data_IF_408985748773
#
_entry.id   IF_408985748773
#
_cell.length_a   1.000
_cell.length_b   1.000
_cell.length_c   1.000
_cell.angle_alpha   90.00
_cell.angle_beta   90.00
_cell.angle_gamma   90.00
#
_symmetry.space_group_name_H-M   'P 1'
#
loop_
_entity.id
_entity.type
_entity.pdbx_description
1 polymer ?
#
# COMPACT_ATOMS: atom_id res chain seq x y z
N UNK A 1 3.51 9.19 -11.49
CA UNK A 1 4.74 9.51 -11.85
C UNK A 1 6.15 9.92 -11.84
N UNK A 2 5.95 11.07 -10.52
CA UNK A 2 7.21 11.93 -10.31
C UNK A 2 8.27 11.15 -9.31
N UNK A 3 7.32 10.77 -8.40
CA UNK A 3 8.58 9.48 -7.53
C UNK A 3 9.21 8.61 -7.79
N UNK A 4 9.03 8.01 -9.01
CA UNK A 4 9.73 6.84 -10.04
C UNK A 4 11.12 8.06 -10.43
N UNK A 5 10.60 9.34 -10.79
CA UNK A 5 11.61 10.14 -12.28
C UNK A 5 12.72 10.89 -10.91
N UNK A 6 12.42 11.30 -9.69
CA UNK A 6 13.19 11.27 -8.58
C UNK A 6 14.17 10.44 -8.75
N UNK A 7 13.95 9.19 -8.45
CA UNK A 7 14.91 8.11 -8.08
C UNK A 7 15.97 7.57 -9.12
N UNK A 8 14.83 7.96 -10.49
CA UNK A 8 15.90 7.80 -11.56
C UNK A 8 17.24 9.00 -11.80
N UNK A 9 16.85 10.39 -11.77
CA UNK A 9 17.39 11.44 -11.26
C UNK A 9 18.71 11.23 -10.31
N UNK A 10 18.29 10.60 -9.35
CA UNK A 10 19.75 10.55 -8.23
C UNK A 10 20.21 9.40 -8.73
N UNK A 11 20.17 8.52 -9.52
CA UNK A 11 20.70 7.56 -10.22
C UNK A 11 21.96 8.11 -11.07
N UNK A 12 21.53 8.93 -11.88
CA UNK A 12 22.12 9.48 -12.83
C UNK A 12 23.18 10.67 -11.83
N UNK A 13 22.49 11.73 -11.06
CA UNK A 13 23.47 12.27 -10.46
C UNK A 13 24.46 11.37 -9.72
N UNK A 14 24.30 10.58 -8.91
CA UNK A 14 25.01 9.65 -8.12
C UNK A 14 26.39 8.86 -9.25
N UNK A 15 25.58 8.64 -10.22
CA UNK A 15 26.42 7.94 -11.39
C UNK A 15 27.62 8.93 -11.90
N UNK A 16 27.20 9.95 -11.98
CA UNK A 16 28.17 11.26 -12.93
C UNK A 16 29.05 11.70 -11.83
N UNK A 17 28.38 11.89 -10.47
CA UNK A 17 29.67 12.32 -9.65
C UNK A 17 30.45 11.23 -9.53
N UNK A 18 30.20 10.11 -9.13
CA UNK A 18 31.25 8.75 -9.27
C UNK A 18 31.81 8.76 -10.18
N UNK A 19 31.38 8.93 -11.44
CA UNK A 19 32.36 9.20 -12.87
C UNK A 19 33.48 10.37 -12.37
N UNK A 20 33.39 12.01 -11.95
CA UNK A 20 34.15 12.64 -12.06
C UNK A 20 35.11 12.41 -11.00
N UNK A 21 34.55 11.71 -9.55
CA UNK A 21 35.76 11.44 -8.91
C UNK A 21 36.21 10.46 -9.19
N UNK A 22 36.14 9.31 -10.00
CA UNK A 22 36.76 8.21 -10.73
C UNK A 22 37.60 8.86 -11.57
N UNK A 23 37.62 9.87 -11.87
CA UNK A 23 38.48 10.53 -13.35
C UNK A 23 39.58 11.20 -12.36
N UNK A 24 39.22 11.85 -11.13
CA UNK A 24 39.84 12.48 -10.18
C UNK A 24 41.15 11.49 -9.24
N UNK A 25 40.45 10.35 -9.13
CA UNK A 25 41.14 9.23 -8.53
C UNK A 25 41.86 8.76 -9.01
N UNK A 26 42.02 8.79 -10.53
CA UNK A 26 43.29 7.94 -11.66
C UNK A 26 44.21 8.84 -11.81
N UNK A 27 43.39 10.27 -11.70
CA UNK A 27 44.96 11.42 -12.06
C UNK A 27 45.76 11.49 -10.75
N UNK A 28 45.25 11.58 -9.96
CA UNK A 28 45.79 11.13 -7.97
C UNK A 28 46.82 10.46 -8.04
N UNK A 29 46.43 9.16 -8.87
CA UNK A 29 47.31 7.77 -8.74
C UNK A 29 48.50 7.64 -9.75
N UNK A 30 47.95 8.67 -10.94
CA UNK A 30 49.13 8.68 -11.61
C UNK A 30 50.08 9.33 -11.49
N UNK A 31 50.21 10.84 -10.72
CA UNK A 31 50.61 11.38 -10.35
C UNK A 31 51.71 10.70 -9.17
N UNK A 32 50.88 10.03 -8.08
CA UNK A 32 51.65 9.15 -7.20
C UNK A 32 52.70 8.14 -7.95
N UNK A 33 52.31 7.67 -8.59
CA UNK A 33 52.88 6.50 -9.46
C UNK A 33 54.44 7.11 -10.06
N UNK A 34 54.26 8.12 -10.63
CA UNK A 34 55.42 8.48 -11.08
C UNK A 34 56.23 9.44 -10.38
N UNK A 35 55.33 10.03 -9.01
CA UNK A 35 56.33 10.74 -8.20
C UNK A 35 57.22 9.72 -7.34
N UNK A 36 56.56 8.60 -7.41
CA UNK A 36 57.25 7.14 -6.77
C UNK A 36 58.50 6.59 -7.56
N UNK A 37 58.17 6.46 -8.95
CA UNK A 37 59.00 6.30 -10.23
C UNK A 37 60.59 7.03 -9.93
N UNK A 38 60.18 8.48 -9.60
CA UNK A 38 60.89 9.42 -9.77
C UNK A 38 62.20 9.20 -8.60
N UNK A 39 61.34 9.33 -7.81
CA UNK A 39 62.35 8.95 -6.11
C UNK A 39 62.89 7.92 -5.84
N UNK A 40 62.81 6.37 -6.50
CA UNK A 40 63.14 5.24 -6.25
C UNK A 40 62.76 4.89 -4.96
N UNK A 41 61.36 5.25 -4.28
CA UNK A 41 60.71 5.44 -3.04
C UNK A 41 61.55 5.45 -1.68
N UNK A 42 62.33 6.82 -1.99
CA UNK A 42 62.43 7.16 -0.90
C UNK A 42 61.82 8.13 -0.53
N UNK A 43 61.51 9.31 -0.76
CA UNK A 43 60.21 10.32 -0.27
C UNK A 43 58.98 9.65 0.29
N UNK A 44 58.44 10.54 1.29
CA UNK A 44 57.11 10.37 2.07
C UNK A 44 56.04 10.80 1.12
N UNK A 45 55.06 9.80 0.48
CA UNK A 45 54.23 9.98 -0.39
C UNK A 45 52.84 9.85 0.64
N UNK A 46 51.81 11.38 0.88
CA UNK A 46 50.62 10.93 1.66
C UNK A 46 49.73 10.28 0.59
N UNK A 47 49.51 9.48 1.45
CA UNK A 47 48.35 8.30 0.64
C UNK A 47 47.33 8.49 1.26
N UNK A 48 47.13 9.24 2.40
CA UNK A 48 46.00 9.71 3.05
C UNK A 48 44.75 10.29 2.24
N UNK A 49 45.53 11.12 1.44
CA UNK A 49 43.95 11.36 0.00
C UNK A 49 43.47 11.00 -0.33
N UNK A 50 44.34 9.61 -1.00
CA UNK A 50 43.77 8.92 -2.15
C UNK A 50 42.78 7.49 -1.08
N UNK A 51 43.13 7.60 0.14
CA UNK A 51 42.04 6.40 0.63
C UNK A 51 40.95 7.55 0.84
N UNK A 52 41.15 8.71 1.23
CA UNK A 52 39.95 9.49 1.41
C UNK A 52 38.89 9.61 0.18
N UNK A 53 39.42 9.74 -0.87
CA UNK A 53 39.26 9.78 -2.01
C UNK A 53 38.19 8.33 -2.72
N UNK A 54 38.83 7.50 -2.06
CA UNK A 54 37.58 5.65 -2.49
C UNK A 54 37.26 5.43 -1.75
N UNK A 55 37.57 5.65 0.02
CA UNK A 55 36.17 5.69 0.63
C UNK A 55 34.79 6.24 0.78
N UNK A 56 34.90 7.93 -0.29
CA UNK A 56 33.78 8.74 -0.87
C UNK A 56 33.53 8.01 -2.29
N UNK A 57 34.06 7.63 -3.01
CA UNK A 57 34.23 6.74 -4.24
C UNK A 57 32.99 5.74 -3.71
N UNK A 58 33.63 4.54 -2.75
CA UNK A 58 32.38 3.55 -2.33
C UNK A 58 31.41 3.69 -1.35
N UNK A 59 31.93 4.80 -1.20
CA UNK A 59 30.22 5.22 -0.30
C UNK A 59 29.17 5.94 -1.15
N UNK A 60 29.83 6.38 -2.34
CA UNK A 60 28.72 7.09 -3.75
C UNK A 60 28.38 5.70 -4.07
N UNK A 61 28.90 4.83 -4.78
CA UNK A 61 28.49 3.22 -5.50
C UNK A 61 27.82 2.55 -4.21
N UNK A 62 27.89 2.70 -3.28
CA UNK A 62 26.95 2.51 -2.26
C UNK A 62 25.48 2.79 -2.38
N UNK A 63 25.52 4.20 -2.53
CA UNK A 63 24.13 4.89 -2.61
C UNK A 63 23.48 4.75 -3.95
N UNK A 64 24.49 4.29 -5.22
CA UNK A 64 24.40 4.08 -6.85
C UNK A 64 23.11 2.41 -6.17
N UNK A 65 24.10 1.40 -5.96
CA UNK A 65 23.31 0.03 -5.94
C UNK A 65 21.97 0.38 -4.97
N UNK A 66 21.75 1.42 -3.68
CA UNK A 66 20.74 1.39 -2.84
C UNK A 66 19.47 1.94 -4.03
N UNK A 67 19.82 3.30 -4.69
CA UNK A 67 18.98 3.65 -5.65
C UNK A 67 18.43 2.56 -6.54
N UNK A 68 19.34 1.51 -7.08
CA UNK A 68 19.25 0.65 -7.85
C UNK A 68 18.15 -0.54 -6.88
N UNK A 69 18.45 -0.92 -5.94
CA UNK A 69 17.79 -1.37 -5.26
C UNK A 69 16.13 -0.88 -5.42
N UNK A 70 16.12 0.08 -5.01
CA UNK A 70 14.94 0.78 -4.68
C UNK A 70 14.12 1.01 -6.29
N UNK A 71 14.91 0.85 -7.65
CA UNK A 71 14.44 1.04 -8.59
C UNK A 71 13.79 -0.74 -8.87
N UNK A 72 14.53 -1.75 -8.27
CA UNK A 72 14.23 -3.32 -8.36
C UNK A 72 13.06 -3.65 -7.89
N UNK A 73 12.42 -2.96 -6.50
CA UNK A 73 11.40 -3.05 -5.74
C UNK A 73 10.13 -2.66 -7.00
N UNK A 74 10.48 -1.80 -7.71
CA UNK A 74 9.20 -1.36 -9.01
C UNK A 74 8.60 -2.42 -9.99
N UNK A 75 9.99 -3.41 -10.17
CA UNK A 75 10.10 -4.38 -10.81
C UNK A 75 9.37 -5.49 -10.00
N UNK A 76 9.51 -5.61 -9.16
CA UNK A 76 8.79 -6.60 -7.70
C UNK A 76 7.69 -6.93 -8.11
N UNK A 77 6.88 -5.49 -8.53
CA UNK A 77 5.39 -5.37 -8.29
C UNK A 77 4.67 -6.35 -8.97
N UNK A 78 4.97 -7.29 -9.94
CA UNK A 78 4.64 -7.96 -10.30
C UNK A 78 4.26 -8.77 -9.33
N UNK A 79 4.10 -9.43 -8.12
CA UNK A 79 4.03 -10.20 -6.90
C UNK A 79 2.55 -9.37 -6.56
N UNK A 80 1.45 -9.99 -6.83
CA UNK A 80 0.02 -9.49 -6.11
C UNK A 80 0.40 -9.21 -4.89
N UNK A 81 1.02 -10.19 -3.70
CA UNK A 81 0.74 -9.68 -2.44
C UNK A 81 2.16 -8.81 -1.91
N UNK A 82 2.73 -8.43 -2.93
CA UNK A 82 3.69 -7.08 -2.68
C UNK A 82 2.68 -5.64 -3.91
N UNK A 83 2.05 -6.00 -4.33
CA UNK A 83 1.12 -4.84 -5.18
C UNK A 83 0.49 -4.45 -3.96
N UNK A 84 -0.46 -5.64 -3.39
CA UNK A 84 -1.44 -5.16 -2.68
C UNK A 84 -0.69 -4.21 -1.86
N UNK A 85 0.61 -4.44 -1.02
CA UNK A 85 1.35 -3.96 0.13
C UNK A 85 1.53 -2.66 -0.22
N UNK A 86 1.67 -1.78 -1.18
CA UNK A 86 2.39 -0.39 -2.12
C UNK A 86 1.02 0.07 -2.48
N UNK A 87 0.23 -0.56 -2.70
CA UNK A 87 -1.40 0.12 -2.95
C UNK A 87 -1.47 0.55 -1.32
N UNK A 88 -1.58 -0.19 -0.22
CA UNK A 88 -2.10 -0.51 0.94
C UNK A 88 -1.08 1.25 1.63
N UNK A 89 0.32 1.31 1.09
CA UNK A 89 1.36 2.19 2.09
C UNK A 89 0.93 3.51 0.82
N UNK A 90 0.60 3.72 -0.47
CA UNK A 90 -0.21 4.63 -0.75
C UNK A 90 -1.29 5.10 -0.76
N UNK A 91 -2.01 4.28 -0.12
CA UNK A 91 -3.27 4.73 0.72
C UNK A 91 -3.54 5.81 1.43
N UNK A 92 -2.54 4.46 2.80
CA UNK A 92 -2.20 5.71 3.94
C UNK A 92 -1.41 6.58 4.00
N UNK A 93 -0.82 6.55 2.89
CA UNK A 93 0.64 7.82 3.01
C UNK A 93 0.23 9.21 3.63
N UNK A 94 -1.15 10.04 3.09
CA UNK A 94 -1.57 11.01 3.85
C UNK A 94 -1.77 10.65 5.43
N UNK A 95 -2.16 9.80 5.62
CA UNK A 95 -2.05 9.32 7.18
C UNK A 95 -0.96 9.10 8.34
N UNK A 96 -0.07 8.71 7.07
CA UNK A 96 1.14 8.29 7.63
C UNK A 96 2.08 9.50 7.95
N UNK A 97 1.75 10.40 6.89
CA UNK A 97 2.67 11.90 7.13
C UNK A 97 1.67 12.30 8.75
N UNK A 98 1.08 12.64 8.30
CA UNK A 98 0.24 13.37 9.67
C UNK A 98 0.68 12.59 11.14
N UNK A 99 0.05 11.19 11.06
CA UNK A 99 0.68 11.19 11.84
C UNK A 99 2.14 10.97 12.67
N UNK A 100 2.72 10.96 11.11
CA UNK A 100 5.14 11.21 11.87
C UNK A 100 4.82 12.15 12.38
N UNK A 101 3.84 13.48 11.68
CA UNK A 101 4.43 15.11 12.08
C UNK A 101 4.11 14.68 14.08
N UNK A 102 2.93 14.49 13.96
CA UNK A 102 2.45 14.10 15.40
C UNK A 102 3.18 13.39 16.65
N UNK A 103 3.73 12.22 16.00
CA UNK A 103 4.89 11.05 16.72
C UNK A 103 5.82 11.59 17.00
N UNK A 104 6.67 12.67 15.40
CA UNK A 104 7.81 13.87 16.16
C UNK A 104 7.81 14.75 17.34
N UNK A 105 6.76 14.95 17.41
CA UNK A 105 6.39 16.16 18.34
C UNK A 105 6.59 15.68 19.99
N UNK A 106 5.74 14.70 19.88
CA UNK A 106 5.80 13.46 20.70
C UNK A 106 7.24 13.21 21.26
N UNK A 107 8.08 12.72 20.26
CA UNK A 107 9.15 11.96 20.36
C UNK A 107 10.40 12.84 20.82
N UNK A 108 10.40 14.28 20.57
CA UNK A 108 11.19 15.29 20.52
C UNK A 108 10.82 15.79 22.04
N UNK A 109 9.82 15.94 22.24
CA UNK A 109 9.14 16.22 24.01
C UNK A 109 10.16 15.16 24.66
N UNK A 110 9.83 14.13 24.52
CA UNK A 110 10.40 13.07 25.34
C UNK A 110 12.25 12.66 25.14
N UNK A 111 12.42 13.23 23.75
CA UNK A 111 14.08 13.19 23.97
C UNK A 111 14.48 14.02 24.69
N UNK A 112 14.22 15.08 24.60
CA UNK A 112 14.38 16.39 25.50
C UNK A 112 14.35 16.30 26.91
N UNK A 113 13.84 15.87 27.11
CA UNK A 113 13.13 15.43 28.68
C UNK A 113 14.10 14.60 29.42
N UNK A 114 14.36 13.18 28.41
CA UNK A 114 15.49 12.15 28.90
C UNK A 114 17.01 12.49 28.50
N UNK A 115 17.27 13.95 27.89
CA UNK A 115 18.34 14.75 27.37
C UNK A 115 18.51 15.50 28.82
N UNK A 116 17.82 16.28 29.04
CA UNK A 116 17.71 16.81 30.35
C UNK A 116 17.74 16.10 32.28
N UNK A 117 17.00 14.94 31.93
CA UNK A 117 17.21 14.97 32.98
C UNK A 117 18.52 13.90 33.27
N UNK A 118 18.94 12.65 32.10
CA UNK A 118 19.67 12.09 32.55
C UNK A 118 20.96 11.87 31.37
N UNK A 119 21.50 13.29 30.85
CA UNK A 119 22.73 13.71 30.43
C UNK A 119 23.98 13.69 31.22
N UNK A 120 24.23 13.61 32.50
CA UNK A 120 24.74 13.49 33.71
C UNK A 120 25.28 12.01 33.98
N UNK A 121 24.13 11.22 34.48
CA UNK A 121 23.90 9.81 34.75
C UNK A 121 24.14 8.68 33.86
N UNK A 122 23.35 8.86 32.28
CA UNK A 122 23.66 7.79 31.92
C UNK A 122 24.51 8.08 30.43
N UNK A 123 25.52 6.89 30.15
CA UNK A 123 26.29 7.35 28.75
C UNK A 123 25.82 7.03 27.35
N UNK A 124 24.58 6.77 27.82
CA UNK A 124 23.66 6.71 26.55
C UNK A 124 22.78 8.22 26.16
N UNK A 125 22.71 8.71 27.21
CA UNK A 125 21.95 10.51 27.10
C UNK A 125 23.19 11.55 27.29
N UNK A 126 24.36 10.72 26.50
CA UNK A 126 25.60 12.07 26.54
C UNK A 126 25.11 13.24 25.48
N UNK A 127 24.84 12.95 24.30
CA UNK A 127 24.61 13.36 23.15
C UNK A 127 23.08 13.55 22.98
N UNK A 128 22.49 14.31 21.58
CA UNK A 128 21.04 14.75 21.66
C UNK A 128 20.72 13.45 20.95
N UNK A 129 22.02 13.13 19.59
CA UNK A 129 22.06 11.74 18.67
C UNK A 129 21.89 10.25 19.47
N UNK A 130 22.50 10.29 20.86
CA UNK A 130 22.77 8.97 21.34
C UNK A 130 21.65 8.45 22.12
N UNK A 131 21.15 9.88 22.69
CA UNK A 131 19.74 10.05 23.41
C UNK A 131 18.57 9.49 22.34
N UNK A 132 18.43 10.15 21.04
CA UNK A 132 17.61 8.83 20.16
C UNK A 132 17.75 8.06 20.01
N UNK A 133 18.61 7.38 19.61
CA UNK A 133 19.20 6.29 19.23
C UNK A 133 18.48 5.25 20.78
N UNK A 134 18.82 5.38 21.68
CA UNK A 134 18.71 4.65 22.87
C UNK A 134 17.30 4.87 23.02
N UNK A 135 16.33 6.19 22.70
CA UNK A 135 15.00 5.97 22.51
C UNK A 135 14.52 5.07 21.47
N UNK A 136 15.11 4.90 20.61
CA UNK A 136 14.77 3.48 19.98
C UNK A 136 14.48 2.55 19.97
N UNK A 137 16.25 2.22 20.21
CA UNK A 137 16.53 1.19 21.12
C UNK A 137 14.79 0.67 22.54
N UNK A 138 14.97 1.48 23.21
CA UNK A 138 13.23 1.24 24.35
C UNK A 138 11.90 1.41 23.13
N UNK A 139 12.22 1.81 22.59
CA UNK A 139 10.52 1.45 21.68
C UNK A 139 10.97 0.33 20.88
N UNK A 140 11.97 -0.46 20.70
CA UNK A 140 12.19 -2.08 20.16
C UNK A 140 12.24 -3.24 21.39
N UNK A 141 12.01 -2.29 22.54
CA UNK A 141 11.88 -3.28 23.90
C UNK A 141 13.61 -3.63 23.68
N UNK A 142 14.61 -3.44 23.46
CA UNK A 142 16.21 -3.66 23.49
C UNK A 142 16.33 -3.38 24.56
N UNK A 143 16.35 -2.47 25.40
CA UNK A 143 17.03 -1.40 26.25
C UNK A 143 16.65 -2.02 27.63
N UNK A 144 17.82 -2.14 28.71
CA UNK A 144 17.64 -2.82 29.66
C UNK A 144 17.54 -1.99 30.83
N UNK A 145 16.49 -1.19 32.07
CA UNK A 145 15.32 -0.59 32.88
C UNK A 145 16.69 -0.04 34.19
N UNK A 146 17.26 -0.76 33.91
CA UNK A 146 18.79 -0.43 34.91
C UNK A 146 19.25 0.77 35.08
N UNK A 147 19.86 1.10 34.26
CA UNK A 147 20.16 2.10 33.80
C UNK A 147 19.51 3.44 34.42
N UNK A 148 18.35 3.11 34.03
CA UNK A 148 17.54 4.79 34.72
C UNK A 148 17.29 4.58 36.09
N UNK A 149 16.60 2.77 36.89
CA UNK A 149 17.12 3.22 38.48
C UNK A 149 18.26 3.23 39.17
N UNK A 150 19.18 3.17 38.59
CA UNK A 150 20.28 3.31 38.74
C UNK A 150 20.75 5.09 38.78
N UNK A 151 20.57 5.80 38.03
CA UNK A 151 20.02 7.66 37.96
C UNK A 151 19.45 8.00 38.52
N UNK A 152 18.10 7.30 39.29
CA UNK A 152 16.98 8.24 39.73
C UNK A 152 16.11 6.62 40.13
N UNK A 153 15.90 6.51 41.53
CA UNK A 153 14.85 5.89 41.56
C UNK A 153 13.76 5.31 41.68
N UNK A 154 13.19 6.96 41.33
CA UNK A 154 11.71 7.40 41.32
C UNK A 154 11.65 7.79 39.71
N UNK A 155 11.95 8.70 39.60
CA UNK A 155 12.01 9.71 38.29
C UNK A 155 12.63 9.32 36.67
N UNK A 156 13.41 7.93 37.01
CA UNK A 156 13.96 7.29 35.86
C UNK A 156 12.72 5.86 35.55
N UNK A 157 12.58 5.17 36.56
CA UNK A 157 11.52 4.27 35.97
C UNK A 157 9.94 5.13 35.97
N UNK A 158 9.71 5.34 36.68
CA UNK A 158 8.31 6.76 35.91
C UNK A 158 8.43 7.41 34.59
N UNK A 159 9.52 8.12 34.42
CA UNK A 159 9.76 8.32 33.22
C UNK A 159 9.93 7.66 32.00
N UNK A 160 10.28 6.64 31.81
CA UNK A 160 10.59 5.16 31.40
C UNK A 160 9.52 4.52 31.12
N UNK A 161 8.33 4.63 31.81
CA UNK A 161 6.85 4.12 32.05
C UNK A 161 6.50 4.73 31.44
N UNK A 162 5.98 5.75 31.04
CA UNK A 162 5.21 7.27 30.72
C UNK A 162 5.51 7.36 29.08
N UNK A 163 6.61 6.95 28.61
CA UNK A 163 7.49 7.00 27.45
C UNK A 163 7.07 5.35 26.75
N UNK A 164 6.93 4.21 27.32
CA UNK A 164 6.77 2.60 27.07
C UNK A 164 5.05 3.12 26.49
N UNK A 165 4.59 3.81 27.80
CA UNK A 165 2.78 3.97 27.50
C UNK A 165 2.67 4.54 26.48
N UNK A 166 2.96 5.41 26.34
CA UNK A 166 2.85 6.47 24.78
C UNK A 166 3.20 6.39 23.93
N UNK A 167 4.70 6.12 24.04
CA UNK A 167 5.25 5.67 22.54
C UNK A 167 4.81 4.10 21.54
N UNK A 168 5.14 3.35 22.92
CA UNK A 168 5.04 2.03 22.18
C UNK A 168 3.45 1.38 22.04
N UNK A 169 2.84 1.79 23.23
CA UNK A 169 1.88 0.99 23.44
C UNK A 169 0.20 2.28 22.61
N UNK A 170 0.50 3.26 22.27
CA UNK A 170 -0.17 4.03 22.26
C UNK A 170 -0.12 4.34 20.74
N UNK A 171 1.14 5.18 20.34
CA UNK A 171 1.58 5.53 19.14
C UNK A 171 1.61 4.49 18.13
N UNK A 172 2.39 2.93 18.72
CA UNK A 172 2.40 1.59 17.55
C UNK A 172 1.19 1.36 17.40
N UNK A 173 0.39 1.14 18.27
CA UNK A 173 -1.44 0.75 17.72
C UNK A 173 -1.67 1.56 17.07
N UNK A 174 -1.65 3.02 16.89
CA UNK A 174 -2.09 4.02 16.44
C UNK A 174 -1.45 3.73 14.81
N UNK A 175 0.03 3.71 14.86
CA UNK A 175 0.66 3.28 13.39
C UNK A 175 0.11 2.03 13.07
N UNK A 176 -0.33 0.53 13.74
CA UNK A 176 -0.69 -0.34 13.35
C UNK A 176 -2.10 -0.17 12.68
N UNK A 177 -2.90 0.14 13.88
CA UNK A 177 -4.47 0.50 13.10
C UNK A 177 -4.59 1.48 11.58
N UNK A 178 -3.88 2.19 11.24
CA UNK A 178 -3.64 2.90 9.90
C UNK A 178 -3.24 1.89 9.15
N UNK A 179 -2.04 1.48 9.41
CA UNK A 179 -2.30 -0.06 8.30
C UNK A 179 -2.97 -0.86 8.40
N UNK A 180 -3.58 -1.48 9.13
CA UNK A 180 -4.50 -2.05 8.77
C UNK A 180 -5.86 -1.52 8.15
N UNK A 181 -6.21 -0.78 8.25
CA UNK A 181 -7.35 0.29 7.86
C UNK A 181 -6.98 -0.30 6.08
N UNK A 182 -5.89 0.45 5.45
CA UNK A 182 -4.88 0.69 4.39
C UNK A 182 -5.12 -1.16 3.83
N UNK A 183 -4.61 -1.95 4.34
CA UNK A 183 -4.34 -3.32 4.07
C UNK A 183 -5.89 -3.70 3.62
N UNK A 184 -6.85 -3.54 4.32
CA UNK A 184 -8.66 -4.14 4.10
C UNK A 184 -9.24 -2.60 2.88
N UNK A 185 -8.64 -1.73 2.91
CA UNK A 185 -9.12 -1.00 1.35
C UNK A 185 -8.36 -1.73 0.42
N UNK A 186 -6.92 -1.78 0.28
CA UNK A 186 -6.30 -2.02 -0.57
C UNK A 186 -6.57 -4.14 -0.99
N UNK A 187 -7.21 -4.73 -0.25
CA UNK A 187 -7.84 -6.04 -0.43
C UNK A 187 -9.11 -5.68 -1.05
N UNK A 188 -9.91 -4.90 -0.82
CA UNK A 188 -11.05 -4.90 -1.28
C UNK A 188 -10.94 -4.75 -2.53
N UNK A 189 -10.11 -3.41 -2.77
CA UNK A 189 -9.61 -2.87 -4.28
C UNK A 189 -9.31 -4.13 -5.39
N UNK A 190 -8.52 -5.04 -4.79
CA UNK A 190 -8.26 -5.89 -5.20
C UNK A 190 -8.95 -7.18 -5.46
N UNK A 191 -10.09 -7.32 -5.05
CA UNK A 191 -10.93 -8.58 -5.06
C UNK A 191 -11.83 -7.89 -6.50
N UNK A 192 -11.96 -6.74 -6.04
CA UNK A 192 -12.69 -5.49 -7.23
C UNK A 192 -12.48 -6.25 -8.57
N UNK A 193 -11.43 -5.73 -8.72
CA UNK A 193 -10.03 -5.78 -10.15
C UNK A 193 -10.27 -7.13 -10.47
N UNK A 194 -10.30 -8.02 -10.11
CA UNK A 194 -9.83 -9.53 -10.39
C UNK A 194 -11.27 -10.18 -10.84
N UNK A 195 -12.77 -9.46 -10.11
CA UNK A 195 -14.09 -9.75 -10.44
C UNK A 195 -14.46 -9.44 -11.33
N UNK A 196 -13.88 -7.77 -11.83
CA UNK A 196 -14.19 -7.55 -13.22
C UNK A 196 -13.03 -8.25 -14.26
N UNK A 197 -12.02 -8.14 -13.98
CA UNK A 197 -11.17 -9.07 -15.09
C UNK A 197 -11.95 -10.34 -15.57
N UNK A 198 -12.19 -10.85 -14.36
CA UNK A 198 -13.50 -12.19 -14.69
C UNK A 198 -14.30 -12.21 -15.04
N UNK A 199 -15.24 -10.94 -15.29
CA UNK A 199 -16.53 -10.58 -16.12
C UNK A 199 -16.15 -10.53 -17.44
N UNK A 200 -15.15 -9.29 -18.06
CA UNK A 200 -14.88 -9.03 -18.66
C UNK A 200 -14.33 -10.39 -19.51
N UNK A 201 -13.51 -11.47 -19.37
CA UNK A 201 -12.84 -12.96 -19.44
C UNK A 201 -13.52 -13.21 -20.60
N UNK A 202 -15.15 -13.64 -19.50
CA UNK A 202 -16.42 -14.57 -19.30
C UNK A 202 -17.45 -13.48 -20.58
N UNK A 203 -17.24 -12.32 -20.76
CA UNK A 203 -17.88 -11.56 -21.70
C UNK A 203 -16.89 -12.17 -22.97
N UNK A 204 -15.69 -11.72 -23.18
CA UNK A 204 -14.78 -11.46 -24.33
C UNK A 204 -15.21 -13.59 -24.51
N UNK A 205 -15.21 -14.30 -24.13
CA UNK A 205 -15.47 -16.21 -24.21
C UNK A 205 -16.37 -16.08 -24.56
N UNK A 206 -17.93 -15.03 -24.14
CA UNK A 206 -18.67 -15.73 -24.81
C UNK A 206 -19.00 -15.06 -26.26
N UNK A 207 -18.74 -13.70 -26.56
CA UNK A 207 -18.04 -13.45 -27.77
C UNK A 207 -17.27 -14.36 -28.62
N UNK A 208 -16.93 -14.82 -28.62
CA UNK A 208 -15.63 -15.58 -28.95
C UNK A 208 -16.13 -17.12 -29.04
N UNK A 209 -17.67 -17.60 -28.85
CA UNK A 209 -18.12 -18.49 -28.98
C UNK A 209 -17.55 -20.08 -28.63
N UNK A 210 -16.44 -19.35 -28.12
CA UNK A 210 -15.18 -20.40 -27.67
C UNK A 210 -15.60 -21.21 -26.18
N UNK A 211 -16.64 -21.10 -25.56
CA UNK A 211 -16.95 -20.88 -24.14
C UNK A 211 -18.14 -22.20 -24.20
N UNK A 212 -17.08 -23.29 -23.10
CA UNK A 212 -18.38 -24.29 -22.21
C UNK A 212 -18.73 -23.68 -20.72
N UNK A 213 -20.16 -23.70 -20.89
CA UNK A 213 -20.70 -22.99 -19.57
C UNK A 213 -20.44 -23.83 -18.49
N UNK A 214 -19.96 -23.37 -17.29
CA UNK A 214 -19.73 -23.94 -15.94
C UNK A 214 -21.16 -24.23 -15.33
N UNK A 215 -21.23 -25.79 -14.60
CA UNK A 215 -22.34 -26.60 -14.41
C UNK A 215 -23.55 -25.69 -13.23
N UNK A 216 -22.80 -25.04 -12.45
CA UNK A 216 -23.62 -24.22 -11.59
C UNK A 216 -24.42 -22.93 -12.63
N UNK A 217 -24.07 -21.74 -13.41
CA UNK A 217 -24.65 -21.54 -14.52
C UNK A 217 -25.81 -22.50 -15.61
N UNK A 218 -25.27 -23.87 -15.91
CA UNK A 218 -26.21 -24.84 -16.69
C UNK A 218 -27.31 -24.63 -15.79
N UNK A 219 -26.85 -25.02 -14.45
CA UNK A 219 -28.58 -25.29 -13.25
C UNK A 219 -29.26 -23.68 -13.84
N UNK A 220 -28.46 -22.55 -12.95
CA UNK A 220 -29.61 -21.52 -13.05
C UNK A 220 -29.82 -21.39 -14.56
N UNK A 221 -29.18 -21.25 -15.10
CA UNK A 221 -30.44 -21.29 -17.19
C UNK A 221 -31.29 -21.90 -17.04
N UNK A 222 -31.18 -23.77 -16.52
CA UNK A 222 -32.36 -24.25 -16.82
C UNK A 222 -33.30 -24.37 -15.57
N UNK A 223 -32.78 -23.82 -14.34
CA UNK A 223 -33.93 -22.95 -13.25
C UNK A 223 -34.44 -22.21 -13.78
N UNK A 224 -33.93 -21.02 -14.09
CA UNK A 224 -34.70 -19.84 -14.67
C UNK A 224 -35.87 -20.39 -15.76
N UNK A 225 -35.50 -21.11 -16.95
CA UNK A 225 -35.94 -21.42 -17.73
C UNK A 225 -36.94 -22.83 -17.18
N UNK A 226 -37.13 -23.49 -16.22
CA UNK A 226 -38.29 -24.28 -15.32
C UNK A 226 -38.86 -22.87 -14.83
N UNK A 227 -38.63 -22.38 -14.36
CA UNK A 227 -39.57 -20.93 -13.72
C UNK A 227 -40.07 -20.07 -14.46
N UNK A 228 -39.76 -19.60 -15.92
CA UNK A 228 -40.27 -19.52 -16.71
C UNK A 228 -41.38 -20.28 -17.46
N UNK A 229 -41.56 -21.48 -17.65
CA UNK A 229 -42.43 -22.43 -18.07
C UNK A 229 -43.89 -22.88 -17.28
N UNK A 230 -43.29 -22.07 -16.05
CA UNK A 230 -44.13 -22.04 -14.42
C UNK A 230 -45.08 -21.31 -14.23
N UNK A 231 -44.25 -20.26 -14.36
CA UNK A 231 -44.46 -18.70 -13.74
C UNK A 231 -45.63 -17.68 -15.11
N UNK A 232 -44.83 -18.42 -16.08
CA UNK A 232 -45.57 -17.66 -17.06
C UNK A 232 -47.47 -17.55 -17.76
N UNK A 233 -47.20 -18.72 -17.41
CA UNK A 233 -48.90 -19.42 -17.63
C UNK A 233 -49.33 -19.00 -16.61
N UNK A 234 -49.26 -19.05 -14.67
CA UNK A 234 -50.19 -18.68 -14.01
C UNK A 234 -50.10 -17.02 -13.96
N UNK A 235 -48.81 -16.39 -14.18
CA UNK A 235 -49.19 -14.94 -14.29
C UNK A 235 -50.31 -14.52 -15.19
N UNK A 236 -50.26 -14.70 -16.23
CA UNK A 236 -51.13 -14.67 -17.35
C UNK A 236 -52.66 -14.95 -17.17
N UNK A 237 -52.66 -15.84 -16.26
CA UNK A 237 -54.19 -16.46 -15.78
C UNK A 237 -55.35 -15.44 -15.64
N UNK A 238 -54.87 -14.24 -14.98
CA UNK A 238 -56.12 -13.30 -14.81
C UNK A 238 -56.76 -12.82 -16.09
N UNK A 239 -55.09 -12.61 -17.02
CA UNK A 239 -55.68 -11.90 -18.09
C UNK A 239 -56.53 -13.14 -19.12
N UNK A 240 -55.86 -14.19 -19.09
CA UNK A 240 -57.51 -15.10 -19.23
C UNK A 240 -58.68 -14.85 -19.45
N UNK A 241 -58.90 -14.95 -18.01
CA UNK A 241 -60.18 -14.60 -17.41
C UNK A 241 -61.09 -13.74 -17.63
N UNK A 242 -59.77 -12.45 -17.84
CA UNK A 242 -60.50 -11.34 -18.37
C UNK A 242 -60.77 -10.99 -19.64
N UNK A 243 -60.25 -11.71 -20.47
CA UNK A 243 -60.83 -12.14 -22.14
C UNK A 243 -61.76 -13.11 -21.91
N UNK A 244 -61.84 -14.07 -20.88
CA UNK A 244 -63.58 -14.84 -21.57
C UNK A 244 -64.41 -13.59 -20.56
N UNK A 245 -64.10 -13.23 -19.60
CA UNK A 245 -65.50 -12.55 -18.65
C UNK A 245 -65.96 -11.47 -19.81
N UNK A 246 -64.74 -10.80 -20.69
CA UNK A 246 -65.18 -9.85 -21.46
C UNK A 246 -66.01 -10.07 -22.92
N UNK A 247 -65.76 -11.25 -23.06
CA UNK A 247 -66.30 -12.52 -23.92
C UNK A 247 -67.92 -12.98 -23.83
N UNK A 248 -68.09 -13.13 -22.72
CA UNK A 248 -69.42 -13.61 -21.92
C UNK A 248 -70.40 -12.23 -22.24
N UNK A 249 -70.03 -11.06 -21.78
CA UNK A 249 -70.61 -10.02 -21.78
C UNK A 249 -71.18 -9.39 -22.80
N UNK A 250 -69.73 -9.13 -23.75
CA UNK A 250 -70.12 -8.82 -25.34
C UNK A 250 -71.12 -10.07 -26.24
N UNK A 251 -71.35 -11.39 -25.60
CA UNK A 251 -72.03 -12.33 -26.22
C UNK A 251 -74.16 -11.96 -25.67
N UNK A 252 -73.86 -11.48 -24.38
CA UNK A 252 -75.04 -10.92 -23.56
C UNK A 252 -75.49 -9.76 -23.92
N UNK A 253 -74.63 -8.97 -23.83
CA UNK A 253 -75.27 -7.43 -24.93
C UNK A 253 -75.73 -7.91 -26.00
N UNK A 254 -75.09 -8.78 -26.92
CA UNK A 254 -75.45 -8.99 -27.95
C UNK A 254 -77.00 -9.62 -28.47
N UNK A 255 -77.07 -10.61 -27.81
CA UNK A 255 -78.61 -11.25 -27.23
C UNK A 255 -79.38 -10.43 -26.76
N UNK A 256 -78.94 -9.67 -25.75
CA UNK A 256 -80.23 -8.18 -25.54
C UNK A 256 -80.68 -6.94 -26.68
N UNK A 257 -79.55 -7.03 -27.32
CA UNK A 257 -79.65 -6.00 -28.49
C UNK A 257 -80.55 -6.83 -29.32
N UNK A 258 -80.62 -8.04 -30.10
CA UNK A 258 -81.52 -8.92 -30.94
C UNK A 258 -82.53 -9.23 -30.03
N UNK A 259 -82.61 -9.42 -28.80
CA UNK A 259 -83.87 -9.55 -28.41
C UNK A 259 -84.70 -8.04 -28.22
N UNK A 260 -84.31 -6.60 -28.35
CA UNK A 260 -84.62 -5.86 -27.73
C UNK A 260 -84.99 -5.36 -29.68
N UNK A 261 -84.35 -5.85 -30.46
CA UNK A 261 -84.95 -5.46 -32.30
C UNK A 261 -86.26 -6.80 -32.38
N UNK A 262 -86.07 -7.73 -32.18
CA UNK A 262 -87.47 -8.51 -32.24
C UNK A 262 -88.62 -7.88 -31.42
N UNK A 263 -88.62 -6.93 -30.36
CA UNK A 263 -89.43 -6.46 -29.04
C UNK A 263 -89.86 -5.45 -30.43
N UNK A 264 -89.42 -4.49 -31.00
CA UNK A 264 -89.27 -3.54 -31.36
C UNK A 264 -90.42 -3.39 -33.25
N UNK A 265 -90.13 -5.24 -33.68
CA UNK A 265 -90.29 -5.53 -34.74
C UNK A 265 -91.65 -6.12 -34.82
N UNK A 266 -92.65 -6.15 -33.89
CA UNK A 266 -93.82 -6.67 -33.61
C UNK A 266 -93.81 -8.06 -34.01
N UNK A 267 -94.31 -8.45 -32.94
CA UNK A 267 -95.27 -9.33 -32.00
C UNK A 267 -95.63 -9.25 -30.59
#
# INVERSE_FOLDING_TARGET
YEFWSIIQIGIISCSITSIIIYIWRFKEYNRLSSLFQQTNGYTYINLEMVVYVDDVLTSLLGFCCFFGTIKFIKFIRFNKSLRIFVETLKYVTKELISFSFMFSIVFMAFLSLFYLLFTSSIQSCSSLLSTAQMLFEITLMSFDATDFTGADPFLGPFCFSIFIIIVVFICLSMFISILNDGFHHAEQNSIEDQQILSYMLKKFLNWTHLRRPNVEEIYEIQDSRMRSHYVDPIENFPNIIDQFLEAIDRIYVDQKKELLKLKRAGV
#
